data_IF_894892665705
#
_entry.id   IF_894892665705
#
_cell.length_a   1.000
_cell.length_b   1.000
_cell.length_c   1.000
_cell.angle_alpha   90.00
_cell.angle_beta   90.00
_cell.angle_gamma   90.00
#
_symmetry.space_group_name_H-M   'P 1'
#
loop_
_entity.id
_entity.type
_entity.pdbx_description
1 polymer ?
#
# COMPACT_ATOMS: atom_id res chain seq x y z
N UNK A 1 -76.60 -44.72 8.73
CA UNK A 1 -76.41 -45.21 10.37
C UNK A 1 -76.01 -46.36 10.63
N UNK A 2 -76.69 -47.55 10.58
CA UNK A 2 -76.10 -48.88 10.42
C UNK A 2 -74.69 -49.27 10.98
N UNK A 3 -74.36 -49.00 9.79
CA UNK A 3 -72.53 -48.91 9.58
C UNK A 3 -71.65 -47.96 9.88
N UNK A 4 -72.03 -46.96 9.88
CA UNK A 4 -71.33 -45.62 10.68
C UNK A 4 -71.17 -45.89 12.28
N UNK A 5 -71.67 -46.37 13.12
CA UNK A 5 -71.82 -47.08 14.34
C UNK A 5 -70.83 -48.58 14.55
N UNK A 6 -71.09 -49.01 13.82
CA UNK A 6 -70.07 -50.11 13.70
C UNK A 6 -68.44 -49.64 13.52
N UNK A 7 -68.38 -48.76 12.71
CA UNK A 7 -67.09 -48.34 12.62
C UNK A 7 -66.52 -47.29 13.79
N UNK A 8 -67.31 -46.49 13.73
CA UNK A 8 -66.60 -45.01 14.93
C UNK A 8 -67.65 -45.28 16.28
N UNK A 9 -68.58 -45.85 16.21
CA UNK A 9 -69.09 -46.64 17.71
C UNK A 9 -70.47 -45.13 18.03
N UNK A 10 -70.39 -44.48 19.33
CA UNK A 10 -71.62 -43.42 19.39
C UNK A 10 -70.68 -42.41 19.52
N UNK A 11 -69.24 -42.00 18.43
CA UNK A 11 -68.50 -40.76 18.60
C UNK A 11 -69.13 -39.86 17.99
N UNK A 12 -70.02 -39.62 17.14
CA UNK A 12 -70.63 -39.23 16.09
C UNK A 12 -72.33 -39.00 15.91
N UNK A 13 -72.68 -37.83 16.03
CA UNK A 13 -73.95 -37.29 15.87
C UNK A 13 -74.23 -37.10 13.97
N UNK A 14 -75.02 -37.74 13.56
CA UNK A 14 -75.43 -37.75 12.00
C UNK A 14 -77.03 -37.19 12.10
N UNK A 15 -77.64 -36.96 12.77
CA UNK A 15 -78.99 -35.85 12.75
C UNK A 15 -79.13 -34.87 12.09
N UNK A 16 -78.07 -34.36 11.19
CA UNK A 16 -78.14 -33.22 10.26
C UNK A 16 -77.01 -33.81 9.14
N UNK A 17 -77.96 -35.03 8.94
CA UNK A 17 -77.11 -35.42 7.17
C UNK A 17 -78.30 -35.78 6.35
N UNK A 18 -78.61 -35.15 5.45
CA UNK A 18 -79.17 -35.49 4.33
C UNK A 18 -78.14 -36.39 3.29
N UNK A 19 -78.50 -37.14 3.11
CA UNK A 19 -77.90 -38.37 1.83
C UNK A 19 -78.16 -38.64 0.86
N UNK A 20 -77.60 -37.92 -0.10
CA UNK A 20 -78.04 -38.13 -1.37
C UNK A 20 -77.10 -38.67 -2.46
N UNK A 21 -75.91 -38.88 -2.38
CA UNK A 21 -74.76 -39.66 -2.84
C UNK A 21 -73.49 -40.04 -2.19
N UNK A 22 -72.68 -40.99 -3.04
CA UNK A 22 -72.11 -41.66 -1.83
C UNK A 22 -70.33 -40.51 -1.95
N UNK A 23 -70.27 -39.71 -3.12
CA UNK A 23 -68.92 -38.70 -3.04
C UNK A 23 -69.45 -37.17 -2.68
N UNK A 24 -70.73 -36.85 -2.32
CA UNK A 24 -70.77 -35.47 -1.56
C UNK A 24 -70.46 -35.58 -0.33
N UNK A 25 -69.56 -34.32 0.32
CA UNK A 25 -69.51 -34.08 1.41
C UNK A 25 -70.67 -33.82 2.37
N UNK A 26 -71.01 -34.65 3.46
CA UNK A 26 -71.75 -34.33 4.56
C UNK A 26 -71.53 -33.86 5.74
N UNK A 27 -72.37 -32.75 6.50
CA UNK A 27 -71.93 -32.29 7.92
C UNK A 27 -72.26 -33.90 8.63
N UNK A 28 -70.63 -33.81 9.41
CA UNK A 28 -71.26 -34.77 10.47
C UNK A 28 -70.43 -34.51 12.09
N UNK A 29 -71.27 -34.56 13.11
CA UNK A 29 -71.01 -33.58 14.02
C UNK A 29 -70.11 -34.83 15.06
N UNK A 30 -68.87 -34.49 15.34
CA UNK A 30 -68.37 -35.18 16.50
C UNK A 30 -69.06 -34.51 17.72
N UNK A 31 -68.98 -35.43 18.59
CA UNK A 31 -69.66 -34.40 20.33
C UNK A 31 -68.51 -34.39 21.00
N UNK A 32 -67.33 -34.18 20.61
CA UNK A 32 -65.81 -33.71 21.28
C UNK A 32 -65.93 -31.89 20.35
N UNK A 33 -65.82 -32.45 19.13
CA UNK A 33 -65.08 -31.31 18.41
C UNK A 33 -66.54 -30.45 17.29
N UNK A 34 -67.23 -31.04 16.84
CA UNK A 34 -68.59 -30.06 16.54
C UNK A 34 -67.95 -30.53 15.36
N UNK A 35 -69.17 -29.52 14.31
CA UNK A 35 -69.50 -30.11 13.08
C UNK A 35 -68.11 -30.38 11.99
N UNK A 36 -68.01 -31.27 11.11
CA UNK A 36 -67.18 -31.14 10.25
C UNK A 36 -67.59 -32.23 8.43
N UNK A 37 -67.00 -31.61 7.54
CA UNK A 37 -67.19 -32.05 6.41
C UNK A 37 -66.47 -33.00 6.26
N UNK A 38 -67.52 -34.16 5.51
CA UNK A 38 -66.51 -35.54 5.56
C UNK A 38 -66.92 -36.11 4.13
N UNK A 39 -66.70 -36.67 2.94
CA UNK A 39 -67.39 -37.67 2.04
C UNK A 39 -67.92 -39.39 3.44
N UNK A 40 -69.17 -39.44 2.86
CA UNK A 40 -69.82 -40.79 3.70
C UNK A 40 -68.82 -42.09 3.42
N UNK A 41 -68.14 -41.97 1.89
CA UNK A 41 -67.25 -43.80 1.93
C UNK A 41 -65.89 -43.40 2.94
N UNK A 42 -65.44 -42.26 2.67
CA UNK A 42 -64.15 -42.11 3.03
C UNK A 42 -64.22 -42.20 5.04
N UNK A 43 -65.52 -41.81 5.49
CA UNK A 43 -66.08 -41.83 7.06
C UNK A 43 -65.96 -43.60 7.23
N UNK A 44 -66.88 -43.76 6.52
CA UNK A 44 -67.30 -45.63 7.11
C UNK A 44 -65.82 -46.33 6.54
N UNK A 45 -64.95 -46.24 5.80
CA UNK A 45 -63.30 -46.93 5.62
C UNK A 45 -62.73 -46.51 6.93
N UNK A 46 -63.42 -45.52 8.06
CA UNK A 46 -62.67 -45.42 9.31
C UNK A 46 -61.98 -43.82 9.61
N UNK A 47 -62.00 -43.01 8.50
CA UNK A 47 -61.32 -41.80 8.63
C UNK A 47 -62.47 -41.26 9.64
N UNK A 48 -61.88 -40.32 10.60
CA UNK A 48 -62.96 -39.65 11.26
C UNK A 48 -62.43 -38.06 11.80
N UNK A 49 -63.08 -37.74 12.80
CA UNK A 49 -62.69 -36.35 13.27
C UNK A 49 -60.93 -35.77 12.65
N UNK A 50 -60.81 -34.94 11.77
CA UNK A 50 -59.53 -34.41 11.76
C UNK A 50 -58.23 -34.21 12.77
N UNK A 51 -59.58 -33.77 13.85
CA UNK A 51 -59.10 -32.98 15.34
C UNK A 51 -58.66 -34.13 16.08
N UNK A 52 -59.62 -35.16 16.04
CA UNK A 52 -59.41 -36.40 17.09
C UNK A 52 -57.88 -36.99 16.56
N UNK A 53 -58.21 -37.66 14.73
CA UNK A 53 -57.03 -38.10 14.58
C UNK A 53 -55.86 -37.84 14.71
N UNK A 54 -55.67 -36.23 14.53
CA UNK A 54 -54.18 -35.68 14.42
C UNK A 54 -53.59 -35.70 16.32
N UNK A 55 -54.94 -35.82 17.12
CA UNK A 55 -54.24 -35.95 18.44
C UNK A 55 -53.66 -37.25 18.74
N UNK A 56 -54.27 -38.12 18.48
CA UNK A 56 -54.47 -39.63 18.05
C UNK A 56 -52.66 -40.04 17.86
N UNK A 57 -52.62 -39.12 16.78
CA UNK A 57 -50.95 -39.02 16.02
C UNK A 57 -50.00 -38.43 15.95
N UNK A 58 -50.48 -37.40 16.53
CA UNK A 58 -49.67 -36.59 18.39
C UNK A 58 -49.16 -37.34 19.54
N UNK A 59 -50.04 -38.00 20.02
CA UNK A 59 -49.44 -38.67 21.80
C UNK A 59 -49.22 -40.46 21.43
N UNK A 60 -48.80 -40.67 19.67
CA UNK A 60 -48.03 -42.24 19.46
C UNK A 60 -47.11 -41.75 18.90
N UNK A 61 -46.87 -40.23 18.69
CA UNK A 61 -45.45 -39.50 17.91
C UNK A 61 -44.72 -39.59 19.36
N UNK A 62 -45.20 -39.10 20.61
CA UNK A 62 -44.66 -38.73 21.57
C UNK A 62 -43.91 -39.67 22.57
N UNK A 63 -42.48 -40.28 21.96
CA UNK A 63 -42.20 -40.80 22.67
C UNK A 63 -41.96 -40.53 24.14
N UNK A 64 -41.48 -41.86 24.83
CA UNK A 64 -41.33 -41.78 26.54
C UNK A 64 -39.97 -41.12 26.48
N UNK A 65 -39.83 -40.93 28.06
CA UNK A 65 -38.51 -40.32 28.39
C UNK A 65 -37.43 -41.35 27.89
N UNK A 66 -37.79 -42.46 28.52
CA UNK A 66 -37.15 -43.39 28.09
C UNK A 66 -36.58 -44.33 26.67
N UNK A 67 -37.71 -44.00 25.72
CA UNK A 67 -37.24 -43.88 24.29
C UNK A 67 -36.12 -43.42 23.73
N UNK A 68 -36.45 -41.73 24.74
CA UNK A 68 -35.42 -40.60 24.21
C UNK A 68 -33.52 -40.77 24.26
N UNK A 69 -33.89 -41.65 25.74
CA UNK A 69 -32.61 -41.96 26.76
C UNK A 69 -31.57 -43.04 25.75
N UNK A 70 -32.81 -44.00 25.36
CA UNK A 70 -32.00 -45.12 24.44
C UNK A 70 -31.62 -44.24 23.30
N UNK A 71 -31.95 -44.03 22.47
CA UNK A 71 -31.50 -43.43 21.17
C UNK A 71 -30.34 -42.25 21.34
N UNK A 72 -30.10 -41.37 22.39
CA UNK A 72 -29.41 -40.42 22.77
C UNK A 72 -28.28 -41.19 23.02
N UNK A 73 -28.31 -42.75 23.73
CA UNK A 73 -27.13 -43.04 23.89
C UNK A 73 -26.52 -44.11 22.64
N UNK A 74 -27.50 -44.45 21.94
CA UNK A 74 -26.79 -44.56 20.37
C UNK A 74 -26.08 -43.91 19.83
N UNK A 75 -26.38 -42.28 19.95
CA UNK A 75 -25.79 -41.17 19.25
C UNK A 75 -24.38 -40.90 19.46
N UNK A 76 -24.79 -40.57 21.20
CA UNK A 76 -23.42 -40.14 21.99
C UNK A 76 -22.14 -40.97 22.88
N UNK A 77 -22.73 -42.21 22.98
CA UNK A 77 -22.35 -43.84 23.83
C UNK A 77 -22.98 -42.37 25.24
N UNK A 78 -21.58 -42.88 26.32
CA UNK A 78 -21.87 -42.75 27.69
C UNK A 78 -20.75 -40.98 27.71
N UNK A 79 -21.40 -39.99 26.72
CA UNK A 79 -21.06 -38.95 26.95
C UNK A 79 -21.39 -38.13 27.79
N UNK A 80 -22.97 -38.06 28.29
CA UNK A 80 -24.16 -37.95 28.73
C UNK A 80 -25.07 -38.01 30.18
N UNK A 81 -25.05 -37.66 30.98
CA UNK A 81 -26.05 -38.04 31.61
C UNK A 81 -27.44 -36.99 31.42
N UNK A 82 -28.35 -37.85 31.62
CA UNK A 82 -29.70 -37.89 31.14
C UNK A 82 -30.84 -38.18 32.59
N UNK A 83 -30.05 -38.21 34.04
CA UNK A 83 -30.65 -38.30 35.30
C UNK A 83 -31.27 -37.05 35.36
N UNK A 84 -31.68 -35.92 34.50
CA UNK A 84 -32.20 -34.93 35.30
C UNK A 84 -33.30 -34.78 34.00
N UNK A 85 -33.26 -35.63 32.63
CA UNK A 85 -34.21 -35.64 31.61
C UNK A 85 -35.93 -35.75 31.93
N UNK A 86 -36.53 -34.33 31.33
CA UNK A 86 -38.03 -34.56 31.26
C UNK A 86 -38.46 -34.67 30.14
N UNK A 87 -38.72 -35.68 29.25
CA UNK A 87 -39.12 -35.59 27.51
C UNK A 87 -40.05 -35.59 27.50
N UNK A 88 -40.92 -34.17 26.58
CA UNK A 88 -42.41 -34.39 26.40
C UNK A 88 -42.70 -33.92 24.83
N UNK A 89 -41.29 -33.47 24.47
CA UNK A 89 -41.66 -33.48 22.70
C UNK A 89 -40.58 -32.77 22.60
N UNK A 90 -40.18 -33.39 20.97
CA UNK A 90 -39.19 -33.25 20.68
C UNK A 90 -38.15 -31.91 20.36
N UNK A 91 -39.10 -30.51 20.56
CA UNK A 91 -38.39 -29.32 20.49
C UNK A 91 -38.47 -28.40 21.23
N UNK A 92 -38.88 -29.32 22.30
CA UNK A 92 -38.53 -28.94 23.87
C UNK A 92 -37.81 -28.94 24.67
N UNK A 93 -36.67 -27.97 25.16
CA UNK A 93 -35.46 -27.84 25.57
C UNK A 93 -35.44 -28.64 26.87
N UNK A 94 -34.78 -29.82 26.76
CA UNK A 94 -34.50 -30.29 28.16
C UNK A 94 -33.25 -30.28 28.73
N UNK A 95 -32.98 -30.37 30.38
CA UNK A 95 -31.75 -30.51 30.62
C UNK A 95 -30.87 -31.51 30.55
N UNK A 96 -29.79 -31.65 30.00
CA UNK A 96 -28.79 -32.63 29.86
C UNK A 96 -27.09 -32.69 30.34
N UNK A 97 -26.68 -33.57 31.14
CA UNK A 97 -25.74 -33.06 31.71
C UNK A 97 -24.37 -33.97 30.92
N UNK A 98 -23.60 -32.71 30.43
CA UNK A 98 -22.38 -33.28 30.09
C UNK A 98 -21.06 -34.03 31.21
N UNK A 99 -20.78 -34.69 31.04
CA UNK A 99 -19.70 -35.63 31.76
C UNK A 99 -18.61 -34.67 32.44
N UNK A 100 -17.91 -33.75 31.28
CA UNK A 100 -17.01 -33.25 31.70
C UNK A 100 -17.58 -31.28 32.07
N UNK A 101 -18.72 -30.71 30.94
CA UNK A 101 -18.80 -29.63 31.15
C UNK A 101 -20.37 -29.12 31.95
N UNK A 102 -21.05 -30.14 32.71
CA UNK A 102 -22.09 -30.48 33.28
C UNK A 102 -23.29 -29.87 32.82
N UNK A 103 -24.06 -29.39 33.48
CA UNK A 103 -25.56 -29.14 33.09
C UNK A 103 -25.54 -28.00 31.81
N UNK A 104 -26.51 -28.69 30.88
CA UNK A 104 -27.25 -27.35 29.57
C UNK A 104 -28.12 -27.94 29.07
N UNK A 105 -29.15 -27.09 28.81
CA UNK A 105 -30.31 -26.76 28.04
C UNK A 105 -29.75 -27.42 26.12
N UNK A 106 -30.96 -28.34 25.81
CA UNK A 106 -31.05 -28.83 24.42
C UNK A 106 -32.23 -29.07 23.97
N UNK A 107 -32.51 -28.72 22.66
CA UNK A 107 -33.60 -29.40 22.28
C UNK A 107 -33.34 -31.37 22.09
N UNK A 108 -34.40 -32.33 22.41
CA UNK A 108 -34.24 -33.04 22.09
C UNK A 108 -33.78 -33.71 20.55
N UNK A 109 -34.73 -32.90 19.74
CA UNK A 109 -34.36 -33.97 18.21
C UNK A 109 -32.88 -33.24 17.77
N UNK A 110 -32.78 -31.84 18.18
CA UNK A 110 -31.11 -31.42 18.26
C UNK A 110 -29.85 -32.18 18.39
N UNK A 111 -30.72 -33.04 20.26
CA UNK A 111 -29.51 -33.93 20.27
C UNK A 111 -29.28 -34.97 19.75
N UNK A 112 -30.21 -35.45 19.37
CA UNK A 112 -30.33 -36.97 18.51
C UNK A 112 -29.91 -36.42 17.21
N UNK A 113 -30.15 -34.94 16.78
CA UNK A 113 -29.17 -35.07 15.33
C UNK A 113 -27.57 -34.81 15.48
N UNK A 114 -26.92 -35.30 16.68
CA UNK A 114 -25.71 -35.65 16.90
C UNK A 114 -25.15 -33.80 17.70
N UNK A 115 -26.22 -32.81 18.01
CA UNK A 115 -25.85 -31.95 18.40
C UNK A 115 -24.87 -32.14 19.77
N UNK A 116 -23.81 -31.99 20.73
CA UNK A 116 -23.34 -32.07 22.19
C UNK A 116 -23.41 -30.53 23.02
N UNK A 117 -22.80 -31.33 23.70
CA UNK A 117 -22.76 -30.07 24.65
C UNK A 117 -22.35 -28.62 23.74
N UNK A 118 -22.55 -27.29 24.13
CA UNK A 118 -21.58 -26.26 22.81
C UNK A 118 -20.58 -26.01 23.47
N UNK A 119 -19.37 -26.32 24.88
CA UNK A 119 -18.44 -26.54 25.01
C UNK A 119 -17.49 -27.57 24.48
N UNK A 120 -18.20 -28.82 24.32
CA UNK A 120 -16.87 -29.75 23.75
C UNK A 120 -17.23 -29.25 21.85
N UNK A 121 -18.83 -28.85 20.99
CA UNK A 121 -18.90 -28.13 19.96
C UNK A 121 -17.62 -27.24 19.60
N UNK A 122 -17.26 -26.67 20.61
CA UNK A 122 -16.50 -25.29 20.38
C UNK A 122 -15.02 -25.80 20.29
N UNK A 123 -14.78 -26.74 21.46
CA UNK A 123 -13.55 -27.69 21.64
C UNK A 123 -12.92 -28.47 20.23
N UNK A 124 -14.02 -28.74 19.48
CA UNK A 124 -13.85 -29.94 18.12
C UNK A 124 -13.60 -29.37 17.65
N UNK A 125 -14.40 -27.90 17.10
CA UNK A 125 -14.52 -26.48 16.21
C UNK A 125 -12.69 -25.99 16.17
N UNK A 126 -12.73 -25.90 17.13
CA UNK A 126 -11.53 -24.79 17.50
C UNK A 126 -10.63 -25.96 17.57
N UNK A 127 -10.09 -27.26 17.73
CA UNK A 127 -9.34 -28.39 17.57
C UNK A 127 -9.21 -28.72 15.93
N UNK A 128 -10.17 -28.93 15.08
CA UNK A 128 -10.45 -28.92 13.53
C UNK A 128 -9.77 -27.34 12.87
N UNK A 129 -9.91 -26.24 13.61
CA UNK A 129 -9.81 -25.01 13.12
C UNK A 129 -8.16 -24.48 13.23
N UNK A 130 -7.51 -24.85 14.57
CA UNK A 130 -6.04 -25.02 14.84
C UNK A 130 -5.25 -26.01 14.22
N UNK A 131 -4.70 -25.51 13.16
CA UNK A 131 -3.37 -25.65 12.21
C UNK A 131 -1.80 -26.27 13.34
N UNK A 132 -2.19 -27.36 13.77
CA UNK A 132 -0.70 -27.95 14.49
C UNK A 132 0.30 -26.24 14.62
N UNK A 133 0.93 -26.26 15.38
CA UNK A 133 2.04 -25.65 15.27
C UNK A 133 3.21 -25.97 13.83
N UNK A 134 3.49 -26.90 13.78
CA UNK A 134 3.56 -27.89 13.04
C UNK A 134 3.52 -27.41 11.56
N UNK A 135 2.15 -27.27 11.03
CA UNK A 135 1.90 -26.98 9.78
C UNK A 135 1.78 -25.34 9.55
N UNK A 136 1.91 -24.71 11.12
CA UNK A 136 2.37 -23.13 11.10
C UNK A 136 4.03 -22.66 10.67
N UNK A 137 4.70 -23.62 11.13
CA UNK A 137 6.13 -23.60 10.79
C UNK A 137 6.70 -24.07 9.55
N UNK A 138 5.89 -25.21 8.98
CA UNK A 138 6.06 -25.07 7.49
C UNK A 138 5.84 -24.57 6.48
N UNK A 139 4.69 -24.25 6.36
CA UNK A 139 4.14 -23.11 5.90
C UNK A 139 4.58 -21.07 5.76
N UNK A 140 5.32 -21.14 7.16
CA UNK A 140 6.13 -20.24 7.09
C UNK A 140 7.43 -20.11 6.69
N UNK A 141 8.25 -21.11 6.60
CA UNK A 141 9.20 -21.65 6.02
C UNK A 141 9.12 -21.24 4.74
N UNK A 142 7.92 -22.38 3.88
CA UNK A 142 7.82 -22.01 2.40
C UNK A 142 7.74 -20.13 2.07
N UNK A 143 7.27 -19.50 2.61
CA UNK A 143 6.71 -18.20 2.54
C UNK A 143 8.27 -17.26 2.94
N UNK A 144 8.87 -17.89 4.14
CA UNK A 144 9.78 -16.62 4.29
C UNK A 144 11.36 -17.24 4.62
N UNK A 145 11.58 -18.30 4.57
CA UNK A 145 12.93 -19.39 4.37
C UNK A 145 12.93 -18.95 5.98
N UNK A 146 14.44 -19.08 6.04
CA UNK A 146 14.97 -18.97 7.73
C UNK A 146 15.21 -17.85 8.22
N UNK A 147 14.37 -16.72 7.97
CA UNK A 147 14.41 -15.36 8.27
C UNK A 147 14.11 -14.93 9.66
N UNK A 148 13.27 -15.96 10.04
CA UNK A 148 12.85 -15.88 11.68
C UNK A 148 12.66 -17.44 12.38
N UNK A 149 13.01 -17.29 13.24
CA UNK A 149 13.22 -18.03 14.83
C UNK A 149 11.35 -17.53 15.10
N UNK A 150 10.70 -18.81 15.77
CA UNK A 150 9.35 -19.16 16.49
C UNK A 150 9.80 -20.34 17.72
N UNK A 151 11.05 -20.47 18.34
CA UNK A 151 11.02 -21.49 18.97
C UNK A 151 10.61 -20.35 20.59
N UNK A 152 10.52 -19.36 20.76
CA UNK A 152 9.86 -19.25 21.90
C UNK A 152 8.24 -18.81 21.41
N UNK A 153 7.55 -19.29 20.50
CA UNK A 153 5.83 -18.65 20.23
C UNK A 153 4.95 -19.43 20.64
N UNK A 154 4.45 -18.93 21.66
CA UNK A 154 2.69 -19.82 22.00
C UNK A 154 1.83 -19.67 21.19
N UNK A 155 1.52 -20.90 20.33
CA UNK A 155 0.52 -20.51 18.99
C UNK A 155 -0.94 -20.72 19.53
N UNK A 156 -1.74 -19.82 19.88
CA UNK A 156 -3.24 -19.55 20.57
C UNK A 156 -4.45 -19.35 18.98
N UNK A 157 -3.58 -19.66 17.63
CA UNK A 157 -4.59 -19.76 16.45
C UNK A 157 -3.91 -18.36 15.30
N UNK A 158 -4.89 -18.91 14.59
CA UNK A 158 -4.23 -18.08 13.51
C UNK A 158 -4.40 -16.33 13.25
N UNK A 159 -5.58 -16.01 14.18
CA UNK A 159 -5.99 -14.28 14.26
C UNK A 159 -5.42 -13.63 15.37
N UNK A 160 -4.80 -14.81 16.40
CA UNK A 160 -3.82 -14.37 17.48
C UNK A 160 -2.42 -13.71 17.36
N UNK A 161 -2.64 -12.39 17.77
CA UNK A 161 -0.58 -12.11 17.66
C UNK A 161 0.25 -13.15 18.28
N UNK A 162 0.91 -13.43 17.48
CA UNK A 162 2.08 -14.08 18.44
C UNK A 162 3.63 -13.36 18.05
N UNK A 163 4.70 -13.97 19.14
CA UNK A 163 6.06 -13.16 19.17
C UNK A 163 6.55 -14.22 18.28
N UNK A 164 7.45 -13.08 16.95
CA UNK A 164 8.02 -14.08 15.96
C UNK A 164 9.68 -13.06 16.22
N UNK A 165 10.41 -14.11 16.44
CA UNK A 165 11.82 -13.79 16.19
C UNK A 165 12.50 -13.12 14.77
N UNK A 166 13.10 -11.89 14.35
CA UNK A 166 13.61 -11.23 13.36
C UNK A 166 15.04 -11.73 13.35
N UNK A 167 15.98 -12.66 13.03
CA UNK A 167 17.63 -12.55 13.06
C UNK A 167 17.82 -11.16 12.85
N UNK A 168 17.76 -10.48 12.36
CA UNK A 168 18.32 -9.19 11.77
C UNK A 168 17.66 -8.02 13.13
N UNK A 169 15.98 -7.77 13.49
CA UNK A 169 16.01 -6.56 13.57
C UNK A 169 15.05 -7.19 15.36
N UNK A 170 15.55 -8.17 15.59
CA UNK A 170 14.50 -8.80 16.78
C UNK A 170 13.20 -9.11 16.87
N UNK A 171 12.76 -9.05 18.36
CA UNK A 171 11.30 -9.78 18.46
C UNK A 171 10.30 -9.03 18.02
N UNK A 172 9.08 -9.11 17.16
CA UNK A 172 8.01 -8.40 16.68
C UNK A 172 6.86 -9.26 17.16
N UNK A 173 5.50 -8.76 17.02
CA UNK A 173 4.36 -9.37 17.01
C UNK A 173 3.56 -9.18 15.60
N UNK A 174 2.90 -10.35 15.06
CA UNK A 174 2.03 -10.70 14.23
C UNK A 174 1.21 -11.26 14.74
N UNK A 175 -0.18 -11.34 13.52
CA UNK A 175 -0.84 -13.01 13.96
C UNK A 175 0.11 -13.80 12.45
N UNK A 176 -0.40 -14.66 12.59
CA UNK A 176 0.15 -16.22 11.80
C UNK A 176 -0.36 -15.89 10.46
N UNK A 177 -1.60 -15.70 9.97
CA UNK A 177 -2.70 -15.17 8.87
C UNK A 177 -1.62 -14.61 8.32
N UNK A 178 -1.48 -13.32 8.76
CA UNK A 178 -0.93 -12.34 8.34
C UNK A 178 0.57 -12.15 7.69
N UNK A 179 1.27 -13.22 8.47
CA UNK A 179 2.49 -13.80 8.33
C UNK A 179 2.67 -14.95 7.38
N UNK A 180 1.95 -15.44 7.16
CA UNK A 180 1.63 -16.41 5.72
C UNK A 180 0.89 -16.02 4.87
N UNK A 181 1.03 -14.65 4.70
CA UNK A 181 0.63 -14.07 3.57
C UNK A 181 1.69 -13.02 2.81
N UNK A 182 2.37 -13.39 4.02
CA UNK A 182 3.89 -12.70 2.87
C UNK A 182 4.41 -11.31 3.63
N UNK A 183 3.89 -10.68 4.94
CA UNK A 183 3.93 -9.90 5.73
C UNK A 183 5.22 -10.43 6.77
N UNK A 184 6.70 -9.95 6.88
CA UNK A 184 7.32 -10.18 7.90
C UNK A 184 7.61 -9.22 8.68
N UNK A 185 8.85 -8.66 9.14
CA UNK A 185 9.09 -8.13 10.26
C UNK A 185 8.89 -6.59 9.80
N UNK A 186 8.23 -5.58 10.30
CA UNK A 186 7.93 -4.02 9.92
C UNK A 186 8.96 -3.04 9.43
N UNK A 187 10.88 -3.73 10.21
CA UNK A 187 11.91 -3.26 9.93
C UNK A 187 12.08 -3.66 9.12
N UNK A 188 12.51 -4.73 8.42
CA UNK A 188 12.67 -5.50 7.09
C UNK A 188 11.74 -4.60 5.91
N UNK A 189 10.46 -4.88 6.19
CA UNK A 189 9.70 -4.16 5.25
C UNK A 189 9.66 -2.81 4.76
N UNK A 190 10.36 -1.61 6.12
CA UNK A 190 10.68 -0.11 5.72
C UNK A 190 12.02 -0.15 5.27
N UNK A 191 12.85 -1.32 5.41
CA UNK A 191 14.29 -1.09 4.56
C UNK A 191 13.90 -1.86 3.22
N UNK A 192 13.46 -2.46 2.58
CA UNK A 192 13.07 -2.88 1.50
C UNK A 192 12.04 -1.87 1.04
N UNK A 193 11.14 -1.39 1.74
CA UNK A 193 10.63 -0.18 0.83
C UNK A 193 11.04 1.08 0.80
N UNK A 194 12.46 1.13 1.61
CA UNK A 194 13.49 2.54 1.47
C UNK A 194 14.21 2.42 -0.18
N UNK A 195 14.66 0.72 0.07
CA UNK A 195 15.03 0.39 -1.49
C UNK A 195 13.79 0.95 -2.45
N UNK A 196 13.10 0.12 -2.28
CA UNK A 196 12.41 0.15 -3.63
C UNK A 196 12.00 2.06 -3.81
N UNK A 197 11.70 2.74 -2.65
CA UNK A 197 11.26 4.00 -2.94
C UNK A 197 12.49 4.65 -3.40
N UNK A 198 13.66 4.64 -2.59
CA UNK A 198 14.82 5.44 -2.94
C UNK A 198 15.36 5.38 -4.26
N UNK A 199 15.07 4.25 -5.17
CA UNK A 199 15.97 4.09 -6.11
C UNK A 199 17.52 4.02 -5.79
N UNK A 200 17.69 2.86 -6.29
CA UNK A 200 19.64 2.56 -6.00
C UNK A 200 20.22 3.66 -6.81
N UNK A 201 21.14 3.76 -6.56
CA UNK A 201 22.61 4.77 -6.59
C UNK A 201 22.69 4.66 -8.62
N UNK A 202 22.32 3.22 -8.45
CA UNK A 202 22.47 2.77 -10.38
C UNK A 202 21.06 3.75 -10.75
N UNK A 203 20.02 4.04 -10.75
CA UNK A 203 18.71 4.38 -10.95
C UNK A 203 18.87 6.05 -10.97
N UNK A 204 19.44 6.32 -9.85
CA UNK A 204 20.20 7.54 -10.08
C UNK A 204 20.56 7.82 -10.83
N UNK A 205 21.82 7.79 -10.97
CA UNK A 205 23.16 7.82 -12.18
C UNK A 205 22.25 7.71 -13.18
N UNK A 206 21.42 6.76 -14.02
CA UNK A 206 20.63 6.39 -14.90
C UNK A 206 19.85 7.38 -15.53
N UNK A 207 18.63 7.89 -14.70
CA UNK A 207 18.08 8.67 -14.88
C UNK A 207 19.23 10.00 -15.08
N UNK A 208 20.01 10.28 -14.12
CA UNK A 208 21.07 11.54 -13.96
C UNK A 208 21.68 11.75 -15.85
N UNK A 209 22.00 10.53 -15.98
CA UNK A 209 22.79 10.69 -17.47
C UNK A 209 21.81 10.80 -18.77
N UNK A 210 20.64 10.25 -18.48
CA UNK A 210 19.52 10.80 -19.67
C UNK A 210 18.80 12.61 -19.66
N UNK A 211 19.20 13.04 -18.30
CA UNK A 211 19.31 14.72 -18.28
C UNK A 211 20.73 15.26 -18.56
N UNK A 212 21.91 14.97 -18.33
CA UNK A 212 22.90 15.30 -18.31
C UNK A 212 23.97 14.63 -19.63
N UNK A 213 23.70 13.49 -19.83
CA UNK A 213 24.46 12.92 -20.79
C UNK A 213 25.84 12.79 -19.86
N UNK A 214 27.08 12.35 -20.52
CA UNK A 214 28.04 12.20 -20.00
C UNK A 214 28.98 13.84 -19.07
N UNK A 215 28.18 14.50 -18.91
CA UNK A 215 28.75 16.18 -18.69
C UNK A 215 29.30 15.65 -17.36
N UNK A 216 28.61 14.92 -16.13
CA UNK A 216 29.16 14.81 -14.90
C UNK A 216 29.38 13.42 -14.52
N UNK A 217 30.70 13.57 -13.53
CA UNK A 217 30.91 12.08 -13.03
C UNK A 217 30.23 11.91 -11.86
N UNK A 218 29.77 10.16 -11.81
CA UNK A 218 28.97 9.85 -10.63
C UNK A 218 29.53 8.56 -9.99
N UNK A 219 30.90 8.04 -10.35
CA UNK A 219 31.48 7.16 -9.99
C UNK A 219 31.87 7.19 -8.01
N UNK A 220 31.47 8.55 -7.72
CA UNK A 220 31.22 8.45 -6.02
C UNK A 220 29.82 8.65 -5.16
N UNK A 221 28.78 8.85 -6.11
CA UNK A 221 27.66 8.98 -5.64
C UNK A 221 27.04 7.89 -4.55
N UNK A 222 26.97 8.41 -3.29
CA UNK A 222 26.45 7.54 -2.36
C UNK A 222 24.76 7.84 -2.34
N UNK A 223 23.97 7.40 -3.00
CA UNK A 223 22.43 7.44 -3.36
C UNK A 223 21.50 7.32 -2.25
N UNK A 224 21.02 7.69 -0.80
CA UNK A 224 20.27 7.31 0.25
C UNK A 224 18.64 7.65 0.08
N UNK A 225 18.65 9.00 -0.42
CA UNK A 225 17.34 9.29 -0.82
C UNK A 225 16.71 10.59 -0.96
N UNK A 226 16.14 10.86 -1.84
CA UNK A 226 15.58 11.95 -2.73
C UNK A 226 15.73 13.47 -1.53
N UNK A 227 16.12 13.41 -0.63
CA UNK A 227 16.27 14.66 0.21
C UNK A 227 17.64 14.83 0.99
N UNK A 228 18.09 13.55 0.39
CA UNK A 228 19.72 13.75 0.93
C UNK A 228 20.54 14.17 -0.39
N UNK A 229 21.69 15.02 0.00
CA UNK A 229 22.35 15.81 -0.98
C UNK A 229 23.68 15.04 -1.37
N UNK A 230 23.82 14.49 -2.51
CA UNK A 230 24.53 13.81 -3.02
C UNK A 230 25.76 14.47 -3.58
N UNK A 231 27.34 13.81 -3.83
CA UNK A 231 28.47 14.31 -3.83
C UNK A 231 28.60 14.11 -5.55
N UNK A 232 28.34 15.35 -6.94
CA UNK A 232 28.35 15.04 -7.78
C UNK A 232 29.69 15.70 -8.87
N UNK A 233 30.48 14.72 -9.53
CA UNK A 233 31.56 15.48 -10.27
C UNK A 233 31.43 16.16 -11.37
N UNK A 234 32.40 17.56 -11.10
CA UNK A 234 32.10 18.28 -12.09
C UNK A 234 33.22 18.05 -13.00
N UNK A 235 33.80 17.73 -14.07
CA UNK A 235 35.06 17.61 -14.89
C UNK A 235 35.86 19.05 -14.64
N UNK A 236 35.07 20.05 -14.55
CA UNK A 236 36.02 21.61 -14.84
C UNK A 236 35.98 22.14 -13.38
N UNK A 237 35.07 21.98 -12.29
CA UNK A 237 35.32 22.12 -10.54
C UNK A 237 34.91 21.54 -9.87
N UNK A 238 35.61 19.88 -10.14
CA UNK A 238 35.37 19.12 -8.75
C UNK A 238 34.33 18.80 -8.36
N UNK A 239 34.13 18.13 -7.14
CA UNK A 239 32.93 17.72 -6.54
C UNK A 239 31.94 18.78 -6.39
N UNK A 240 30.65 18.45 -6.43
CA UNK A 240 30.04 19.57 -5.68
C UNK A 240 28.61 18.63 -5.05
N UNK A 241 28.18 19.08 -4.07
CA UNK A 241 26.67 18.65 -3.75
C UNK A 241 25.20 18.87 -3.84
N UNK A 242 24.83 18.36 -4.79
CA UNK A 242 23.20 18.54 -4.73
C UNK A 242 21.92 17.84 -4.55
N UNK A 243 20.97 18.65 -3.94
CA UNK A 243 19.76 17.33 -3.65
C UNK A 243 19.17 17.05 -5.16
N UNK A 244 19.05 15.56 -5.16
CA UNK A 244 18.69 14.72 -6.39
C UNK A 244 17.82 14.99 -7.73
N UNK A 245 16.12 14.98 -7.00
CA UNK A 245 15.33 15.93 -7.45
C UNK A 245 15.46 17.25 -8.27
N UNK A 246 16.62 18.02 -7.86
CA UNK A 246 17.30 19.47 -8.71
C UNK A 246 18.26 19.02 -9.21
N UNK A 247 18.60 17.82 -9.32
CA UNK A 247 19.68 17.22 -10.31
C UNK A 247 18.61 16.90 -11.56
N UNK A 248 17.90 15.95 -11.55
CA UNK A 248 17.55 15.33 -12.19
C UNK A 248 16.21 16.38 -13.06
N UNK A 249 16.20 17.38 -12.40
CA UNK A 249 15.37 18.37 -13.03
C UNK A 249 16.33 19.22 -13.81
N UNK A 250 17.54 19.12 -14.03
CA UNK A 250 18.46 19.66 -14.91
C UNK A 250 19.45 20.55 -14.42
N UNK A 251 19.84 20.85 -13.34
CA UNK A 251 20.32 22.03 -12.32
C UNK A 251 21.95 21.00 -12.49
N UNK A 252 22.54 21.92 -12.78
CA UNK A 252 24.20 21.38 -12.85
C UNK A 252 25.09 21.93 -11.55
N UNK A 253 26.19 21.74 -11.89
CA UNK A 253 27.30 22.69 -10.91
C UNK A 253 26.93 23.66 -11.00
N UNK A 254 26.89 24.31 -9.91
CA UNK A 254 26.71 25.89 -9.56
C UNK A 254 27.78 26.87 -10.12
N UNK A 255 28.22 26.56 -10.17
CA UNK A 255 29.91 27.31 -10.64
C UNK A 255 30.42 27.14 -12.09
N UNK A 256 29.28 26.52 -12.78
CA UNK A 256 29.24 25.89 -14.35
C UNK A 256 28.29 27.07 -14.64
N UNK A 257 26.89 27.35 -13.45
CA UNK A 257 25.48 28.28 -14.23
C UNK A 257 26.21 29.57 -14.04
N UNK A 258 26.72 30.02 -12.74
CA UNK A 258 27.37 31.21 -12.74
C UNK A 258 27.96 32.12 -13.78
N UNK A 259 28.63 31.17 -14.59
CA UNK A 259 29.76 31.68 -16.11
C UNK A 259 29.40 31.13 -17.00
N UNK A 260 28.17 30.86 -17.48
CA UNK A 260 28.07 30.16 -18.76
C UNK A 260 28.86 30.81 -20.10
N UNK A 261 28.89 32.31 -19.64
CA UNK A 261 29.60 33.18 -21.11
C UNK A 261 31.11 32.81 -20.59
N UNK A 262 31.56 33.51 -19.78
CA UNK A 262 32.93 33.53 -19.63
C UNK A 262 33.66 31.79 -19.56
N UNK A 263 33.03 30.76 -19.66
CA UNK A 263 32.71 29.16 -19.59
C UNK A 263 32.88 29.35 -20.96
N UNK A 264 32.21 29.39 -21.22
CA UNK A 264 32.14 29.31 -23.13
C UNK A 264 33.34 29.79 -23.93
N UNK A 265 33.86 30.82 -22.88
CA UNK A 265 35.79 31.48 -23.70
C UNK A 265 36.60 30.98 -23.22
N UNK A 266 36.66 30.14 -22.12
CA UNK A 266 37.26 29.56 -21.21
C UNK A 266 37.73 27.91 -22.39
N UNK A 267 36.44 27.78 -22.70
CA UNK A 267 36.34 26.40 -22.87
C UNK A 267 36.81 26.47 -24.51
N UNK A 268 36.50 27.41 -25.67
CA UNK A 268 37.20 27.40 -26.82
C UNK A 268 38.46 28.22 -26.64
N UNK A 269 39.08 28.70 -25.84
CA UNK A 269 40.24 29.18 -25.70
C UNK A 269 41.46 27.74 -25.48
N UNK A 270 40.84 27.34 -24.54
CA UNK A 270 41.20 26.22 -24.21
C UNK A 270 41.31 24.83 -25.32
N UNK A 271 40.44 25.06 -26.03
CA UNK A 271 40.60 23.77 -27.22
C UNK A 271 41.11 24.02 -28.57
N UNK A 272 41.64 25.60 -28.93
CA UNK A 272 42.27 26.20 -30.00
C UNK A 272 43.55 25.65 -29.42
N UNK A 273 44.21 25.00 -27.64
CA UNK A 273 45.35 24.79 -27.53
C UNK A 273 45.85 26.58 -27.16
N UNK A 274 45.12 27.93 -26.77
CA UNK A 274 45.66 28.81 -26.80
C UNK A 274 46.40 29.07 -25.43
N UNK A 275 47.11 29.41 -24.81
CA UNK A 275 47.24 30.12 -23.14
C UNK A 275 46.68 31.79 -22.93
N UNK A 276 46.14 31.33 -21.88
CA UNK A 276 45.35 32.69 -21.34
C UNK A 276 45.34 32.73 -20.22
N UNK A 277 45.31 34.00 -19.97
CA UNK A 277 45.46 34.35 -18.02
C UNK A 277 43.77 34.58 -17.85
N UNK A 278 43.40 34.51 -16.82
CA UNK A 278 41.97 34.65 -16.70
C UNK A 278 42.01 35.88 -15.50
N UNK A 279 41.06 36.64 -14.99
CA UNK A 279 40.98 37.93 -14.63
C UNK A 279 42.19 38.67 -14.55
N UNK A 280 43.15 38.71 -15.89
CA UNK A 280 44.19 39.18 -15.88
C UNK A 280 44.28 40.48 -15.09
N UNK A 281 45.00 40.89 -14.60
CA UNK A 281 45.49 42.18 -13.15
C UNK A 281 46.53 42.57 -13.35
N UNK A 282 47.58 42.04 -14.35
CA UNK A 282 48.97 42.20 -14.46
C UNK A 282 49.40 43.73 -15.35
N UNK A 283 48.45 44.98 -14.90
CA UNK A 283 48.58 45.84 -15.71
C UNK A 283 48.41 47.06 -14.98
N UNK A 284 48.36 48.71 -15.42
CA UNK A 284 48.21 49.67 -14.81
C UNK A 284 47.18 50.36 -14.98
N UNK A 285 45.86 49.85 -15.48
CA UNK A 285 44.33 50.33 -16.72
C UNK A 285 44.05 50.29 -14.78
N UNK A 286 43.23 51.34 -14.47
CA UNK A 286 42.71 51.41 -13.13
C UNK A 286 41.37 52.97 -13.18
N UNK A 287 40.24 52.29 -12.36
CA UNK A 287 39.61 53.48 -12.10
C UNK A 287 39.84 53.99 -10.85
N UNK A 288 38.60 53.69 -9.60
CA UNK A 288 39.34 53.54 -8.50
C UNK A 288 39.66 52.63 -7.55
N UNK A 289 39.59 51.13 -8.50
CA UNK A 289 40.78 50.20 -8.14
C UNK A 289 41.20 49.74 -9.50
N UNK A 290 42.29 48.55 -9.20
CA UNK A 290 42.43 48.15 -10.39
C UNK A 290 41.66 47.52 -11.03
N UNK A 291 41.37 47.49 -12.67
CA UNK A 291 40.36 46.79 -13.58
C UNK A 291 40.64 45.52 -13.89
N UNK A 292 40.08 44.70 -14.39
CA UNK A 292 40.24 43.36 -14.24
C UNK A 292 39.92 42.50 -15.70
N UNK A 293 40.50 41.99 -16.44
CA UNK A 293 39.96 41.90 -17.91
C UNK A 293 39.66 40.21 -17.62
N UNK A 294 38.71 39.72 -18.42
CA UNK A 294 38.08 38.38 -18.08
C UNK A 294 39.06 36.86 -18.71
N UNK A 295 39.94 37.58 -19.92
CA UNK A 295 40.61 37.10 -20.46
C UNK A 295 41.58 37.74 -21.12
N UNK A 296 43.46 37.35 -21.08
CA UNK A 296 44.20 38.28 -21.69
C UNK A 296 44.79 37.11 -22.28
N UNK A 297 45.16 37.28 -23.46
CA UNK A 297 46.29 36.51 -24.20
C UNK A 297 47.38 37.42 -24.49
N UNK A 298 48.39 37.35 -23.66
CA UNK A 298 49.48 38.11 -23.82
C UNK A 298 50.77 37.82 -24.28
N UNK A 299 50.21 36.80 -24.80
CA UNK A 299 51.03 36.53 -26.53
C UNK A 299 50.99 37.10 -27.95
N UNK A 300 49.59 37.36 -27.43
CA UNK A 300 48.75 38.26 -29.05
C UNK A 300 48.42 39.83 -28.56
N UNK A 301 48.89 39.87 -27.83
CA UNK A 301 48.32 41.38 -27.25
C UNK A 301 47.16 41.26 -27.72
N UNK A 302 45.74 40.40 -27.47
CA UNK A 302 44.58 40.19 -26.91
C UNK A 302 44.16 40.42 -25.80
N UNK A 303 42.96 40.89 -25.01
CA UNK A 303 42.01 41.01 -24.38
C UNK A 303 40.47 40.48 -24.69
N UNK A 304 39.91 39.88 -24.01
CA UNK A 304 38.82 39.29 -23.95
C UNK A 304 37.75 39.84 -22.67
N UNK A 305 36.75 40.69 -22.84
CA UNK A 305 35.58 40.74 -21.67
C UNK A 305 34.24 39.94 -22.78
N UNK A 306 33.25 39.47 -21.45
CA UNK A 306 32.27 38.87 -21.52
C UNK A 306 31.28 39.79 -21.10
N UNK A 307 30.56 40.65 -22.25
CA UNK A 307 29.76 41.76 -21.01
C UNK A 307 28.30 40.98 -21.15
N UNK A 308 27.82 40.92 -20.03
CA UNK A 308 26.03 40.62 -19.75
C UNK A 308 25.25 41.77 -20.13
N UNK A 309 24.44 41.52 -20.22
CA UNK A 309 22.75 42.74 -20.19
C UNK A 309 23.22 43.63 -19.63
N UNK A 310 23.75 43.68 -18.48
CA UNK A 310 24.24 45.02 -17.51
C UNK A 310 24.97 45.97 -18.30
N UNK A 311 25.46 45.70 -19.49
CA UNK A 311 26.60 46.32 -20.59
C UNK A 311 25.35 47.01 -21.48
N UNK A 312 24.67 46.92 -21.45
CA UNK A 312 23.38 46.98 -22.89
C UNK A 312 22.22 47.95 -22.24
N UNK A 313 21.89 47.43 -20.99
CA UNK A 313 20.82 48.27 -20.27
C UNK A 313 20.80 47.96 -18.86
N UNK A 314 20.27 49.58 -18.24
CA UNK A 314 20.11 49.25 -16.66
C UNK A 314 19.05 47.80 -16.15
N UNK A 315 19.65 47.08 -15.35
CA UNK A 315 19.22 46.13 -15.16
C UNK A 315 18.78 46.54 -13.28
N UNK A 316 17.60 45.78 -13.04
CA UNK A 316 17.12 46.28 -11.02
C UNK A 316 17.20 44.80 -10.70
N UNK A 317 18.03 44.60 -9.50
CA UNK A 317 18.31 43.79 -9.24
C UNK A 317 17.64 43.97 -7.86
N UNK A 318 16.52 42.90 -7.16
CA UNK A 318 15.48 42.99 -6.11
C UNK A 318 14.92 44.43 -5.78
N UNK A 319 14.60 44.71 -5.28
CA UNK A 319 13.75 46.10 -4.53
C UNK A 319 14.06 47.46 -5.16
N UNK A 320 15.36 47.44 -5.93
CA UNK A 320 15.98 48.67 -5.97
C UNK A 320 15.30 49.74 -7.04
N UNK A 321 15.81 50.72 -6.95
CA UNK A 321 14.93 52.07 -7.68
C UNK A 321 15.36 51.84 -9.23
N UNK A 322 14.51 52.50 -9.78
CA UNK A 322 15.32 52.78 -11.38
C UNK A 322 16.25 53.53 -11.30
N UNK A 323 16.57 54.71 -10.34
CA UNK A 323 17.64 55.60 -10.14
C UNK A 323 18.95 55.05 -9.98
N UNK A 324 18.86 54.14 -9.04
CA UNK A 324 19.94 53.31 -8.15
C UNK A 324 20.28 52.65 -9.69
N UNK A 325 19.56 51.69 -10.36
CA UNK A 325 19.85 50.46 -11.71
C UNK A 325 20.63 51.93 -12.75
N UNK A 326 20.00 53.01 -13.04
CA UNK A 326 20.58 53.90 -13.84
C UNK A 326 22.11 54.65 -13.45
N UNK A 327 22.06 54.69 -12.69
CA UNK A 327 23.65 55.07 -11.46
C UNK A 327 24.61 53.96 -11.91
N UNK A 328 24.30 52.87 -11.82
CA UNK A 328 25.19 51.46 -11.63
C UNK A 328 25.47 51.15 -12.88
N UNK A 329 24.63 51.45 -14.30
CA UNK A 329 24.32 51.45 -15.52
C UNK A 329 25.87 52.11 -16.29
N UNK A 330 25.72 53.59 -15.51
CA UNK A 330 26.90 54.94 -16.02
C UNK A 330 28.04 54.31 -14.95
N UNK A 331 28.11 53.81 -13.73
CA UNK A 331 29.82 53.27 -13.46
C UNK A 331 30.14 52.05 -14.30
N UNK A 332 28.88 51.25 -15.37
CA UNK A 332 29.62 50.21 -16.15
C UNK A 332 30.07 50.54 -17.13
N UNK A 333 29.40 51.44 -18.08
CA UNK A 333 29.91 52.19 -19.08
C UNK A 333 31.26 53.17 -18.94
N UNK A 334 31.44 53.52 -17.85
CA UNK A 334 32.11 54.48 -17.63
C UNK A 334 33.76 53.45 -17.21
N UNK A 335 33.94 52.67 -16.49
CA UNK A 335 35.12 51.13 -16.69
C UNK A 335 35.06 51.14 -18.37
N UNK A 336 33.69 50.28 -18.95
CA UNK A 336 33.98 49.94 -20.35
C UNK A 336 34.82 50.86 -21.02
N UNK A 337 34.84 52.50 -21.23
CA UNK A 337 35.38 53.57 -21.66
C UNK A 337 36.77 53.56 -20.85
N UNK A 338 36.89 53.19 -20.16
CA UNK A 338 38.34 53.44 -19.46
C UNK A 338 39.37 52.05 -19.80
N UNK A 339 38.51 50.93 -20.18
CA UNK A 339 39.02 50.05 -20.57
C UNK A 339 39.57 49.87 -21.99
N UNK A 340 38.76 49.86 -22.67
CA UNK A 340 38.62 50.41 -24.24
C UNK A 340 39.73 51.81 -24.17
N UNK A 341 39.75 52.55 -24.17
CA UNK A 341 40.70 54.01 -23.87
C UNK A 341 42.28 53.07 -23.75
N UNK A 342 42.09 52.29 -22.01
CA UNK A 342 43.78 51.62 -22.21
C UNK A 342 44.08 50.90 -22.94
N UNK A 343 43.52 49.71 -23.13
CA UNK A 343 43.95 49.06 -24.35
C UNK A 343 44.18 49.35 -25.90
N UNK A 344 43.16 50.39 -26.55
CA UNK A 344 43.97 51.11 -27.63
C UNK A 344 45.05 51.82 -27.09
N UNK A 345 45.90 52.83 -26.45
CA UNK A 345 46.39 53.17 -25.83
C UNK A 345 48.15 52.17 -25.97
N UNK A 346 47.40 50.99 -25.22
CA UNK A 346 49.02 50.38 -25.25
C UNK A 346 49.10 49.33 -26.05
N UNK A 347 48.53 49.50 -27.15
CA UNK A 347 48.38 48.73 -28.59
C UNK A 347 48.22 47.12 -28.65
N UNK A 348 47.07 47.16 -27.12
CA UNK A 348 46.20 45.84 -27.38
C UNK A 348 44.56 45.71 -28.31
N UNK A 349 44.37 44.56 -28.55
CA UNK A 349 43.08 44.55 -29.03
C UNK A 349 42.41 43.90 -27.85
N UNK A 350 41.06 44.62 -27.85
CA UNK A 350 39.97 44.79 -26.79
C UNK A 350 38.82 43.47 -27.89
N UNK A 351 38.50 42.34 -27.34
CA UNK A 351 37.15 41.83 -27.86
C UNK A 351 36.38 41.80 -26.90
N UNK A 352 34.78 42.23 -27.52
CA UNK A 352 33.96 42.28 -26.48
C UNK A 352 33.16 40.96 -26.89
N UNK A 353 32.75 40.43 -26.45
CA UNK A 353 31.71 39.21 -26.17
C UNK A 353 30.68 39.19 -25.69
N UNK A 354 29.04 38.74 -26.26
CA UNK A 354 27.66 39.34 -26.23
C UNK A 354 27.07 38.04 -25.96
N UNK A 355 27.69 36.84 -26.84
CA UNK A 355 26.99 35.68 -26.81
C UNK A 355 27.84 34.64 -26.96
N UNK A 356 27.52 33.63 -26.21
CA UNK A 356 28.09 32.68 -26.10
C UNK A 356 28.32 31.75 -27.49
N UNK A 357 27.50 31.85 -28.80
CA UNK A 357 27.58 30.80 -29.80
C UNK A 357 28.23 31.95 -31.04
N UNK A 358 28.75 33.12 -30.87
CA UNK A 358 29.48 33.79 -31.84
C UNK A 358 31.22 33.86 -31.53
N UNK A 359 31.47 33.15 -30.19
CA UNK A 359 32.51 32.91 -29.45
C UNK A 359 33.87 32.49 -30.58
N UNK A 360 33.18 31.45 -31.45
CA UNK A 360 34.27 30.71 -32.14
C UNK A 360 35.03 31.00 -33.40
N UNK A 361 33.67 32.04 -34.07
CA UNK A 361 33.81 32.76 -35.21
C UNK A 361 34.88 34.02 -34.70
N UNK A 362 34.20 34.95 -33.92
CA UNK A 362 35.01 35.84 -33.67
C UNK A 362 36.53 36.06 -32.75
N UNK A 363 36.67 34.81 -32.29
CA UNK A 363 37.98 34.48 -31.65
C UNK A 363 39.04 33.98 -32.98
N UNK A 364 38.47 33.38 -33.74
CA UNK A 364 39.40 32.67 -35.42
C UNK A 364 39.39 33.86 -36.00
N UNK A 365 38.36 34.82 -36.29
CA UNK A 365 38.87 36.00 -37.09
C UNK A 365 40.08 36.90 -36.49
N UNK A 366 39.67 36.76 -35.14
CA UNK A 366 41.38 37.66 -34.41
C UNK A 366 42.27 37.38 -34.71
N UNK A 367 42.04 35.64 -33.85
CA UNK A 367 43.68 34.85 -34.22
C UNK A 367 43.90 35.42 -35.90
N UNK A 368 43.52 34.67 -36.54
CA UNK A 368 44.10 34.89 -37.53
C UNK A 368 44.13 35.54 -38.66
N UNK A 369 44.05 36.77 -38.33
CA UNK A 369 43.63 38.11 -39.06
C UNK A 369 43.21 38.41 -39.98
N UNK A 370 42.08 37.55 -40.70
CA UNK A 370 41.06 37.86 -41.38
C UNK A 370 39.74 38.74 -40.84
N UNK A 371 40.56 40.08 -41.22
CA UNK A 371 39.55 41.41 -41.16
C UNK A 371 38.70 40.86 -42.45
N UNK A 372 37.29 40.20 -42.64
CA UNK A 372 36.08 41.30 -43.77
C UNK A 372 36.48 42.43 -43.92
#
# INVERSE_FOLDING_TARGET
MTKALRVHGERYDYSRVEYHRSQNKVTIVCTEHGPFEQVPSSHLAGCGCPVCGNRAIGESKAGTTASFVGKARDVHGDTYDYSRVDYTRSHVAVTIVCTEHGPFRQAPNAHLGGQGCPECGFRRISVARAGNLEAFLERAFVVHGSRFDYGGTVFAGSHVKVTILCREHGEFQQTPASHLNGSGCPSCGVQARRIAIAGTTDLFVTRSRVVHGDTYDYSSVDYRNAMTRVAIGCPRHGRFLQVPPVHLAGSGCPRCSTSKGESAVARHLSALGLRYEHQWRDHDCRDIRPLAFDFALVEQRLLIEFDGIQHSRPVRWGSMSQEVADALFDGVRRRDRIKDEWAARNGWTLLRLTDATTIEERLLAVVTGQSD
#
